data_IF_154238176310
#
_entry.id   IF_154238176310
#
_cell.length_a   1.000
_cell.length_b   1.000
_cell.length_c   1.000
_cell.angle_alpha   90.00
_cell.angle_beta   90.00
_cell.angle_gamma   90.00
#
_symmetry.space_group_name_H-M   'P 1'
#
loop_
_entity.id
_entity.type
_entity.pdbx_description
1 polymer ?
#
# COMPACT_ATOMS: atom_id res chain seq x y z
N UNK A 1 -4.07 11.09 2.28
CA UNK A 1 -2.99 10.48 1.28
C UNK A 1 -3.47 10.69 0.33
N UNK A 2 -2.41 10.33 -0.78
CA UNK A 2 -2.19 10.66 -1.98
C UNK A 2 -2.85 9.61 -2.80
N UNK A 3 -2.45 8.03 -2.11
CA UNK A 3 -3.09 6.58 -2.71
C UNK A 3 -4.42 7.48 -3.12
N UNK A 4 -5.46 7.84 -2.53
CA UNK A 4 -6.90 8.00 -2.88
C UNK A 4 -7.18 9.08 -3.90
N UNK A 5 -6.31 9.86 -3.71
CA UNK A 5 -6.33 10.92 -4.85
C UNK A 5 -6.05 10.40 -6.22
N UNK A 6 -5.49 9.30 -6.48
CA UNK A 6 -5.09 8.48 -7.61
C UNK A 6 -6.41 7.44 -8.42
N UNK A 7 -6.89 6.97 -7.23
CA UNK A 7 -7.95 6.21 -7.40
C UNK A 7 -9.17 6.48 -8.40
N UNK A 8 -9.61 6.31 -9.52
CA UNK A 8 -10.76 6.30 -10.38
C UNK A 8 -12.13 6.52 -9.53
N UNK A 9 -13.09 7.55 -10.05
CA UNK A 9 -14.03 7.67 -9.44
C UNK A 9 -14.94 6.87 -9.94
N UNK A 10 -16.01 6.87 -9.67
CA UNK A 10 -17.36 6.39 -9.53
C UNK A 10 -19.29 7.16 -9.24
N UNK A 11 -19.49 7.20 -10.21
CA UNK A 11 -21.16 7.05 -9.54
C UNK A 11 -22.14 6.54 -8.88
N UNK A 12 -22.48 6.60 -7.49
CA UNK A 12 -23.00 6.51 -6.51
C UNK A 12 -24.38 6.73 -6.00
N UNK A 13 -25.11 6.21 -5.96
CA UNK A 13 -26.71 6.61 -5.64
C UNK A 13 -26.28 7.22 -3.86
N UNK A 14 -26.65 7.97 -3.79
CA UNK A 14 -26.63 9.07 -2.72
C UNK A 14 -28.16 8.42 -1.59
N UNK A 15 -27.22 8.11 -0.21
CA UNK A 15 -28.13 7.31 0.76
C UNK A 15 -28.68 8.79 1.37
N UNK A 16 -29.23 9.74 1.41
CA UNK A 16 -29.18 10.85 1.56
C UNK A 16 -30.42 11.57 0.98
N UNK A 17 -30.60 10.90 -0.07
CA UNK A 17 -31.71 11.52 -1.10
C UNK A 17 -32.96 10.76 -0.52
N UNK A 18 -34.09 11.64 -0.86
CA UNK A 18 -35.63 10.34 -0.86
C UNK A 18 -35.42 9.61 -1.57
N UNK A 19 -35.52 8.39 -1.57
CA UNK A 19 -36.02 6.96 -2.59
C UNK A 19 -36.74 7.18 -3.99
N UNK A 20 -37.30 8.72 -4.39
CA UNK A 20 -37.82 9.09 -5.61
C UNK A 20 -37.06 9.66 -6.38
N UNK A 21 -36.17 9.86 -6.00
CA UNK A 21 -35.22 10.95 -6.63
C UNK A 21 -33.97 10.12 -7.09
N UNK A 22 -34.85 9.92 -8.54
CA UNK A 22 -33.39 8.85 -9.66
C UNK A 22 -31.79 9.45 -9.86
N UNK A 23 -32.01 10.84 -9.55
CA UNK A 23 -31.08 11.82 -10.02
C UNK A 23 -30.01 12.51 -9.17
N UNK A 24 -30.39 11.72 -7.97
CA UNK A 24 -29.37 12.03 -6.92
C UNK A 24 -28.00 10.92 -6.59
N UNK A 25 -27.04 10.76 -7.81
CA UNK A 25 -25.54 10.02 -7.72
C UNK A 25 -24.82 11.33 -7.25
N UNK A 26 -23.80 11.13 -6.33
CA UNK A 26 -22.39 11.56 -5.76
C UNK A 26 -21.48 10.69 -6.40
N UNK A 27 -19.84 11.86 -6.46
CA UNK A 27 -18.77 11.12 -7.15
C UNK A 27 -18.28 10.58 -6.06
N UNK A 28 -17.70 8.99 -5.75
CA UNK A 28 -17.15 8.67 -5.07
C UNK A 28 -16.08 7.96 -5.15
N UNK A 29 -14.69 7.73 -4.45
CA UNK A 29 -13.87 7.31 -5.08
C UNK A 29 -13.95 5.95 -5.26
N UNK A 30 -13.24 4.73 -6.16
CA UNK A 30 -13.27 3.11 -6.06
C UNK A 30 -12.20 2.68 -5.46
N UNK A 31 -12.85 2.47 -3.98
CA UNK A 31 -11.70 1.55 -3.60
C UNK A 31 -11.66 0.61 -3.19
N UNK A 32 -12.60 -0.33 -4.17
CA UNK A 32 -12.53 -1.79 -4.90
C UNK A 32 -11.38 -1.74 -6.12
N UNK A 33 -11.45 -1.04 -6.52
CA UNK A 33 -9.92 -1.04 -7.72
C UNK A 33 -8.63 -1.13 -6.59
N UNK A 34 -7.71 -1.83 -7.30
CA UNK A 34 -6.52 -1.56 -6.75
C UNK A 34 -5.71 -1.68 -7.73
N UNK A 35 -4.47 -0.79 -7.61
CA UNK A 35 -3.32 -0.66 -8.09
C UNK A 35 -2.40 -1.66 -8.19
N UNK A 36 -1.89 -2.10 -9.15
CA UNK A 36 -0.76 -3.06 -9.57
C UNK A 36 0.78 -2.57 -10.76
N UNK A 37 1.40 -2.90 -10.73
CA UNK A 37 2.57 -2.88 -11.67
C UNK A 37 2.35 -3.58 -12.81
N UNK A 38 2.61 -2.98 -14.10
CA UNK A 38 2.18 -3.27 -15.38
C UNK A 38 3.27 -4.37 -15.71
N UNK A 39 2.83 -5.90 -15.78
CA UNK A 39 3.76 -7.07 -16.10
C UNK A 39 4.90 -6.74 -17.10
N UNK A 40 4.85 -6.18 -18.28
CA UNK A 40 5.47 -5.56 -18.25
C UNK A 40 7.16 -5.06 -18.27
N UNK A 41 6.55 -4.19 -16.84
CA UNK A 41 7.64 -3.31 -16.67
C UNK A 41 8.71 -4.50 -15.45
N UNK A 42 7.86 -5.42 -15.16
CA UNK A 42 8.84 -6.48 -14.30
C UNK A 42 9.58 -7.04 -15.10
N UNK A 43 9.48 -7.32 -16.26
CA UNK A 43 10.46 -7.72 -17.56
C UNK A 43 12.22 -6.89 -17.89
N UNK A 44 11.57 -5.11 -17.56
CA UNK A 44 12.47 -4.23 -17.71
C UNK A 44 13.17 -4.09 -16.33
N UNK A 45 14.52 -4.70 -16.62
CA UNK A 45 16.07 -5.10 -15.69
C UNK A 45 16.14 -3.48 -15.36
N UNK A 46 15.89 -2.58 -16.55
CA UNK A 46 16.85 -1.11 -15.86
C UNK A 46 15.49 -0.52 -15.68
N UNK A 47 14.21 -0.57 -15.22
CA UNK A 47 13.10 -0.27 -14.43
C UNK A 47 13.38 0.17 -12.90
N UNK A 48 13.82 -1.25 -12.53
CA UNK A 48 14.15 -1.11 -10.88
C UNK A 48 15.68 -1.77 -10.02
N UNK A 49 15.61 -0.68 -9.27
CA UNK A 49 16.78 -1.05 -8.40
C UNK A 49 16.37 -1.52 -6.88
N UNK A 50 17.68 -2.81 -6.68
CA UNK A 50 17.14 -2.92 -5.29
C UNK A 50 17.34 -1.89 -4.09
N UNK A 51 16.61 -1.74 -3.01
CA UNK A 51 16.57 -1.11 -1.93
C UNK A 51 16.83 -1.78 -0.82
N UNK A 52 17.81 -1.96 0.17
CA UNK A 52 18.02 -2.37 1.22
C UNK A 52 16.75 -1.80 2.92
N UNK A 53 16.09 -2.38 3.15
CA UNK A 53 15.20 -1.72 4.15
C UNK A 53 16.01 -1.59 5.47
N UNK A 54 16.52 -0.85 5.90
CA UNK A 54 16.80 -0.56 7.47
C UNK A 54 16.38 -1.25 8.16
N UNK A 55 16.72 -1.75 9.28
CA UNK A 55 16.22 -2.28 11.10
C UNK A 55 15.00 -1.10 11.17
N UNK A 56 13.54 -1.69 11.82
CA UNK A 56 12.82 -0.45 12.02
C UNK A 56 12.17 0.79 11.41
N UNK A 57 12.73 0.32 10.02
CA UNK A 57 11.95 1.16 8.67
C UNK A 57 10.35 1.49 8.38
N UNK A 58 9.80 2.40 8.41
CA UNK A 58 8.55 2.12 7.95
C UNK A 58 8.39 2.74 6.34
N UNK A 59 7.42 2.02 5.56
CA UNK A 59 7.49 2.39 3.91
C UNK A 59 7.60 3.78 4.16
N UNK A 60 6.87 4.60 4.67
CA UNK A 60 7.09 6.21 4.22
C UNK A 60 8.03 6.96 4.96
N UNK A 61 9.19 6.63 5.46
CA UNK A 61 10.23 6.93 5.70
C UNK A 61 11.29 6.39 4.40
N UNK A 62 11.26 5.01 3.57
CA UNK A 62 11.79 4.63 2.66
C UNK A 62 10.83 5.79 1.77
N UNK A 63 10.10 6.00 1.40
CA UNK A 63 9.32 6.77 0.67
C UNK A 63 10.44 8.18 0.57
N UNK A 64 10.10 8.56 1.86
CA UNK A 64 11.09 10.04 2.19
C UNK A 64 12.77 9.65 1.93
N UNK A 65 13.12 8.84 1.88
CA UNK A 65 14.68 8.98 1.45
C UNK A 65 14.82 8.72 0.13
N UNK A 66 13.91 7.87 -0.64
CA UNK A 66 13.88 7.59 -1.95
C UNK A 66 13.65 8.33 -3.09
N UNK A 67 12.74 9.20 -2.93
CA UNK A 67 11.21 10.51 -3.15
C UNK A 67 11.34 11.63 -2.49
N UNK A 68 11.87 11.49 -1.82
CA UNK A 68 11.75 13.00 -1.06
C UNK A 68 10.81 13.23 -0.93
N UNK A 69 9.53 12.84 -0.63
CA UNK A 69 8.25 12.65 -0.52
C UNK A 69 7.24 11.31 0.56
N UNK A 70 6.84 11.69 2.07
CA UNK A 70 6.87 10.50 2.71
C UNK A 70 5.23 10.01 1.63
N UNK A 71 4.62 10.77 1.56
CA UNK A 71 3.05 10.58 0.92
C UNK A 71 3.55 9.30 -0.15
N UNK A 72 4.38 9.31 -1.14
CA UNK A 72 4.64 7.73 -1.72
C UNK A 72 4.84 6.76 -1.10
N UNK A 73 4.54 6.25 0.30
CA UNK A 73 4.87 5.34 0.26
C UNK A 73 3.45 4.14 -0.18
N UNK A 74 2.95 4.13 -0.36
CA UNK A 74 1.69 3.67 -1.45
C UNK A 74 2.73 3.03 -2.78
N UNK A 75 3.27 3.94 -3.54
CA UNK A 75 3.98 3.60 -4.32
C UNK A 75 5.49 2.32 -4.14
N UNK A 76 5.88 2.28 -3.10
CA UNK A 76 7.04 1.42 -2.59
C UNK A 76 6.02 0.21 -2.19
N UNK A 77 4.66 0.55 -1.57
CA UNK A 77 4.18 -0.72 -1.50
C UNK A 77 3.64 -1.55 -2.25
N UNK A 78 3.07 -0.74 -3.73
CA UNK A 78 2.80 -1.44 -4.64
C UNK A 78 3.95 -1.80 -5.56
N UNK A 79 4.97 -1.45 -5.77
CA UNK A 79 5.90 -1.82 -6.40
C UNK A 79 6.56 -3.06 -6.05
N UNK A 80 6.23 -3.45 -4.24
CA UNK A 80 6.83 -4.44 -3.90
C UNK A 80 5.82 -5.42 -3.53
N UNK A 81 4.38 -5.15 -4.30
CA UNK A 81 3.14 -5.90 -4.71
C UNK A 81 2.90 -6.61 -3.04
N UNK A 82 3.05 -5.86 -2.30
CA UNK A 82 2.21 -5.36 -0.79
C UNK A 82 0.84 -5.40 -0.36
N UNK A 83 -0.22 -5.62 -0.08
CA UNK A 83 -1.25 -5.62 0.37
C UNK A 83 -1.24 -5.61 1.65
N UNK A 84 -0.95 -6.26 2.57
CA UNK A 84 -0.74 -6.29 4.01
C UNK A 84 0.33 -5.95 4.86
N UNK A 85 0.17 -4.69 5.24
CA UNK A 85 1.55 -3.94 5.65
C UNK A 85 1.86 -4.93 6.73
N UNK A 86 1.26 -5.48 7.61
CA UNK A 86 0.99 -5.91 9.53
C UNK A 86 2.33 -7.46 9.00
N UNK A 87 1.52 -8.09 7.83
CA UNK A 87 2.13 -9.33 7.64
C UNK A 87 3.33 -9.51 6.55
N UNK A 88 3.43 -8.36 5.75
CA UNK A 88 4.60 -8.67 4.55
C UNK A 88 5.68 -7.40 4.82
N UNK A 89 5.09 -6.39 5.68
CA UNK A 89 6.72 -5.80 5.52
C UNK A 89 7.41 -6.31 6.57
N UNK A 90 8.34 -6.07 6.84
CA UNK A 90 10.01 -6.36 7.37
C UNK A 90 9.68 -6.13 8.74
N UNK A 91 9.68 -7.16 9.45
CA UNK A 91 9.95 -6.38 11.16
C UNK A 91 11.25 -5.70 11.46
N UNK A 92 11.16 -5.33 12.89
CA UNK A 92 12.51 -4.86 13.56
C UNK A 92 12.87 -6.23 14.03
N UNK A 93 13.90 -5.84 14.32
CA UNK A 93 14.76 -7.05 14.98
C UNK A 93 14.66 -7.55 16.08
N UNK A 94 13.52 -6.91 17.25
CA UNK A 94 13.23 -7.23 18.32
C UNK A 94 11.97 -7.96 18.10
N UNK A 95 10.91 -7.38 17.22
CA UNK A 95 9.42 -8.15 16.74
C UNK A 95 9.69 -8.80 16.28
N UNK A 96 10.79 -9.70 15.51
CA UNK A 96 11.51 -10.62 14.80
C UNK A 96 11.58 -11.51 15.67
N UNK A 97 12.08 -11.81 16.75
CA UNK A 97 12.66 -12.32 17.85
C UNK A 97 11.24 -12.45 18.79
N UNK A 98 10.85 -11.88 18.82
CA UNK A 98 9.56 -12.00 19.76
C UNK A 98 7.95 -13.10 18.73
N UNK A 99 8.51 -12.60 18.07
CA UNK A 99 7.49 -13.63 16.45
C UNK A 99 8.19 -14.73 16.47
N UNK A 100 9.67 -14.97 16.43
CA UNK A 100 10.47 -16.42 16.49
C UNK A 100 10.21 -17.14 17.73
N UNK A 101 10.13 -16.83 18.90
CA UNK A 101 10.10 -17.23 20.30
C UNK A 101 8.52 -17.77 20.56
N UNK A 102 7.25 -16.54 20.22
CA UNK A 102 6.23 -17.28 20.08
C UNK A 102 5.94 -18.42 19.42
N UNK A 103 6.49 -18.79 17.99
CA UNK A 103 5.91 -19.68 17.12
C UNK A 103 7.43 -20.67 16.90
N UNK A 104 7.92 -20.70 17.56
CA UNK A 104 8.96 -22.01 17.90
C UNK A 104 9.64 -22.33 18.69
N UNK A 105 9.16 -21.53 19.88
CA UNK A 105 9.46 -21.80 21.38
C UNK A 105 10.75 -21.63 21.74
N UNK A 106 12.04 -21.61 21.01
CA UNK A 106 13.20 -21.34 21.09
C UNK A 106 13.87 -20.91 20.22
N UNK A 107 15.09 -20.05 20.36
CA UNK A 107 16.26 -20.82 19.20
C UNK A 107 17.33 -21.95 19.72
N UNK A 108 16.88 -22.75 19.20
CA UNK A 108 17.57 -24.09 19.21
C UNK A 108 17.66 -24.21 17.32
#
# INVERSE_FOLDING_TARGET
MAYFQELPNILYPSLLSSRNKVESRIIVKNLFKRSKLRTDLDQAVTAFNYYNIKDGMRPDMVAQELYDNPELDWVVLTSSNITNIRNQWPLNHNDLQEYMLEKYGSEE
#
